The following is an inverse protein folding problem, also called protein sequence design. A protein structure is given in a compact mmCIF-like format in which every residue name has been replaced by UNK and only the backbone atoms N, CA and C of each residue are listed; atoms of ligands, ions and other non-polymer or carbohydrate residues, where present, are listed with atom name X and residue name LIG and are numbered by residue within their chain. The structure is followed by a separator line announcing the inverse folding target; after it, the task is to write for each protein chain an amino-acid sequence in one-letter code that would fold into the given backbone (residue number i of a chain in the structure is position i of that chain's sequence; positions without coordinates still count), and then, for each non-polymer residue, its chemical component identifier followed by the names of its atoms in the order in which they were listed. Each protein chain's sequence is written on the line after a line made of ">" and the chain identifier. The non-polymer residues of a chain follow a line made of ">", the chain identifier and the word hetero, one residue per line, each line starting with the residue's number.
data_IF_008627048662
#
_entry.id   IF_008627048662
#
_cell.length_a   1.000
_cell.length_b   1.000
_cell.length_c   1.000
_cell.angle_alpha   90.00
_cell.angle_beta   90.00
_cell.angle_gamma   90.00
#
_symmetry.space_group_name_H-M   'P 1'
#
loop_
_entity.id
_entity.type
_entity.pdbx_description
1 polymer ?
#
# COMPACT_ATOMS: atom_id res chain seq x y z
N UNK A 1 -1.79 -5.78 2.05
CA UNK A 1 -3.11 -6.73 1.29
C UNK A 1 -3.54 -7.92 2.37
N UNK A 2 -4.48 -8.57 2.51
CA UNK A 2 -4.67 -9.47 3.46
C UNK A 2 -5.40 -10.94 2.61
N UNK A 3 -5.91 -11.65 3.24
CA UNK A 3 -5.97 -13.26 2.80
C UNK A 3 -7.56 -13.52 3.83
N UNK A 4 -8.41 -13.83 3.34
CA UNK A 4 -9.36 -14.41 4.01
C UNK A 4 -10.43 -15.62 3.50
N UNK A 5 -10.85 -16.93 4.36
CA UNK A 5 -11.62 -17.98 3.96
C UNK A 5 -10.78 -18.82 4.38
N UNK A 6 -11.41 -20.13 4.95
CA UNK A 6 -11.18 -21.23 5.66
C UNK A 6 -10.54 -22.34 4.41
N UNK A 7 -11.18 -22.44 2.91
CA UNK A 7 -10.79 -23.73 1.98
C UNK A 7 -9.68 -23.05 0.79
N UNK A 8 -9.72 -21.24 0.47
CA UNK A 8 -9.07 -20.92 -0.40
C UNK A 8 -9.18 -19.70 -0.21
N UNK A 9 -7.92 -19.18 0.59
CA UNK A 9 -7.87 -17.67 0.99
C UNK A 9 -7.84 -16.77 -0.15
N UNK A 10 -8.67 -16.07 0.07
CA UNK A 10 -8.93 -15.37 -1.58
C UNK A 10 -7.90 -13.77 -0.48
N UNK A 11 -6.90 -13.18 -1.59
CA UNK A 11 -6.30 -12.02 -1.38
C UNK A 11 -7.38 -10.93 -1.49
N UNK A 12 -7.41 -9.34 -0.62
CA UNK A 12 -7.94 -8.59 -0.82
C UNK A 12 -7.35 -7.66 -0.37
N UNK A 13 -7.46 -5.88 -0.90
CA UNK A 13 -6.68 -5.18 -0.72
C UNK A 13 -7.90 -4.39 0.49
N UNK A 14 -7.44 -4.01 1.60
CA UNK A 14 -7.99 -3.24 2.91
C UNK A 14 -7.47 -2.30 3.31
N UNK A 15 -8.24 -1.03 4.02
CA UNK A 15 -7.69 0.22 4.71
C UNK A 15 -6.02 -0.14 5.57
N UNK A 16 -5.11 0.39 6.12
CA UNK A 16 -4.39 0.48 7.38
C UNK A 16 -5.05 0.70 8.49
N UNK A 17 -4.99 -0.26 9.90
CA UNK A 17 -6.17 0.32 10.88
C UNK A 17 -5.55 1.52 11.07
N UNK A 18 -3.81 1.28 10.84
CA UNK A 18 -3.32 3.08 11.61
C UNK A 18 -4.50 4.14 11.08
N UNK A 19 -4.77 4.18 9.89
CA UNK A 19 -5.90 5.15 9.66
C UNK A 19 -6.55 5.62 10.43
N UNK A 20 -7.38 4.87 11.16
CA UNK A 20 -8.30 4.98 12.65
C UNK A 20 -7.58 5.94 13.49
N UNK A 21 -6.56 5.14 13.78
CA UNK A 21 -5.63 5.97 14.77
C UNK A 21 -5.74 7.59 14.02
N UNK A 22 -4.74 7.80 13.30
CA UNK A 22 -4.99 9.11 12.55
C UNK A 22 -6.15 10.00 12.80
N UNK A 23 -7.04 9.29 12.18
CA UNK A 23 -8.48 10.25 12.35
C UNK A 23 -9.32 10.42 13.67
N UNK A 24 -8.35 10.25 15.03
CA UNK A 24 -8.23 10.42 16.36
C UNK A 24 -7.93 11.50 16.35
N UNK A 25 -6.37 11.98 15.77
CA UNK A 25 -5.87 12.95 16.04
C UNK A 25 -5.90 14.13 15.00
N UNK A 26 -5.87 14.00 13.78
CA UNK A 26 -6.77 14.67 12.85
C UNK A 26 -8.24 14.82 12.73
N UNK A 27 -8.89 15.46 13.39
CA UNK A 27 -10.34 15.46 12.99
C UNK A 27 -11.32 15.61 11.39
N UNK A 28 -10.25 16.73 11.08
CA UNK A 28 -10.25 16.97 9.03
C UNK A 28 -10.30 16.06 8.22
N UNK A 29 -9.14 14.66 8.32
CA UNK A 29 -9.01 13.33 7.61
C UNK A 29 -10.08 12.51 7.10
N UNK A 30 -10.62 12.55 5.91
CA UNK A 30 -10.95 11.67 5.46
C UNK A 30 -10.95 10.53 4.74
N UNK A 31 -10.87 9.35 5.22
CA UNK A 31 -10.36 8.05 4.46
C UNK A 31 -10.93 7.70 3.16
N UNK A 32 -10.72 7.28 2.15
CA UNK A 32 -11.15 7.39 0.72
C UNK A 32 -10.83 6.15 0.97
N UNK A 33 -11.75 5.17 0.50
CA UNK A 33 -11.64 3.79 -0.21
C UNK A 33 -11.98 3.58 -1.66
N UNK A 34 -11.62 4.86 -2.53
CA UNK A 34 -11.40 4.60 -3.97
C UNK A 34 -9.99 3.72 -4.75
N UNK A 35 -9.13 3.75 -4.02
CA UNK A 35 -7.92 3.18 -4.10
C UNK A 35 -8.02 1.62 -3.53
N UNK A 36 -8.56 1.02 -2.62
CA UNK A 36 -8.64 0.20 -1.85
C UNK A 36 -9.74 -0.99 -3.20
N UNK A 37 -10.78 0.10 -3.76
CA UNK A 37 -11.96 -0.49 -4.63
C UNK A 37 -11.59 -0.77 -6.25
N UNK A 38 -10.14 0.24 -6.36
CA UNK A 38 -9.85 0.30 -7.43
C UNK A 38 -8.97 -1.25 -8.06
N UNK A 39 -8.44 -1.17 -6.35
CA UNK A 39 -7.48 -2.30 -6.60
C UNK A 39 -8.10 -3.79 -6.26
N UNK A 40 -8.81 -4.01 -5.90
CA UNK A 40 -10.24 -4.82 -5.49
C UNK A 40 -10.43 -5.66 -6.59
N UNK A 41 -10.92 -4.38 -7.57
CA UNK A 41 -11.94 -4.70 -8.90
C UNK A 41 -10.35 -5.04 -10.03
N UNK A 42 -9.45 -5.06 -9.93
CA UNK A 42 -8.24 -5.07 -11.12
C UNK A 42 -7.98 -7.07 -10.95
N UNK A 43 -9.12 -7.69 -11.59
CA UNK A 43 -8.96 -9.15 -11.89
C UNK A 43 -7.25 -9.97 -12.55
N UNK A 44 -6.71 -8.82 -13.08
CA UNK A 44 -5.32 -9.34 -13.54
C UNK A 44 -3.85 -9.03 -12.35
N UNK A 45 -4.37 -8.25 -11.72
CA UNK A 45 -3.59 -7.96 -10.43
C UNK A 45 -3.81 -8.88 -9.32
N UNK A 46 -5.22 -9.71 -9.60
CA UNK A 46 -5.51 -10.60 -8.23
C UNK A 46 -4.81 -12.36 -8.67
N UNK A 47 -5.01 -12.30 -10.48
CA UNK A 47 -4.45 -13.55 -11.36
C UNK A 47 -2.64 -13.61 -11.00
N UNK A 48 -1.92 -12.27 -10.76
CA UNK A 48 -0.59 -12.21 -10.74
C UNK A 48 -0.64 -12.85 -8.82
N UNK A 49 -1.04 -12.14 -8.38
CA UNK A 49 -1.19 -11.93 -6.75
C UNK A 49 -1.38 -13.62 -6.78
N UNK A 50 -2.34 -14.35 -7.10
CA UNK A 50 -2.64 -15.55 -6.60
C UNK A 50 -1.52 -16.82 -7.20
N UNK A 51 -0.60 -16.50 -8.25
CA UNK A 51 -0.01 -16.82 -8.83
C UNK A 51 2.05 -16.86 -8.26
N UNK A 52 1.97 -16.04 -7.80
CA UNK A 52 3.35 -15.57 -7.10
C UNK A 52 3.07 -15.62 -5.63
N UNK A 53 1.90 -15.45 -5.05
CA UNK A 53 1.78 -15.44 -3.83
C UNK A 53 3.13 -14.61 -2.99
N UNK A 54 3.28 -13.57 -2.74
CA UNK A 54 4.02 -12.58 -1.83
C UNK A 54 3.48 -12.59 -0.58
N UNK A 55 4.49 -12.92 0.14
CA UNK A 55 4.46 -12.83 1.63
C UNK A 55 4.14 -11.64 2.60
N UNK A 56 4.40 -10.58 1.66
CA UNK A 56 3.92 -9.14 1.74
C UNK A 56 3.89 -8.60 0.68
N UNK A 57 2.63 -7.60 0.32
CA UNK A 57 1.90 -6.60 -0.25
C UNK A 57 1.14 -5.38 0.24
N UNK A 58 2.16 -4.35 0.32
CA UNK A 58 1.35 -3.06 0.90
C UNK A 58 1.71 -1.84 0.21
N UNK A 59 0.64 -1.07 0.00
CA UNK A 59 0.87 0.49 -0.10
C UNK A 59 0.50 1.25 0.76
N UNK A 60 1.44 2.35 0.58
CA UNK A 60 1.25 3.65 1.72
C UNK A 60 1.46 4.48 1.28
N UNK A 61 0.91 5.73 1.44
CA UNK A 61 1.37 6.94 0.95
C UNK A 61 1.89 7.43 2.89
N UNK A 62 3.09 8.46 2.14
CA UNK A 62 3.74 9.19 3.67
C UNK A 62 4.19 10.62 3.36
N UNK A 63 4.05 11.07 4.26
CA UNK A 63 4.15 12.83 4.44
C UNK A 63 5.51 12.47 4.89
N UNK A 64 6.01 11.52 6.01
CA UNK A 64 6.95 11.89 6.95
C UNK A 64 8.39 11.27 5.68
N UNK A 65 9.42 12.82 5.79
CA UNK A 65 10.57 12.44 4.75
C UNK A 65 11.48 11.13 5.79
N UNK A 66 12.21 10.48 5.27
CA UNK A 66 12.64 9.13 5.75
C UNK A 66 13.93 9.31 6.69
N UNK A 67 14.69 10.50 6.11
CA UNK A 67 15.61 10.84 7.09
C UNK A 67 15.52 11.20 8.74
N UNK A 68 13.47 11.68 9.22
CA UNK A 68 13.24 12.07 10.41
C UNK A 68 12.89 10.01 11.38
N UNK A 69 12.67 9.08 10.34
CA UNK A 69 12.22 7.90 10.45
C UNK A 69 12.73 7.50 11.61
N UNK A 70 14.71 7.21 12.01
CA UNK A 70 15.06 6.95 12.41
C UNK A 70 15.06 7.33 14.42
N UNK A 71 14.49 8.80 14.37
CA UNK A 71 14.32 9.19 15.65
C UNK A 71 12.95 8.91 16.00
N UNK A 72 11.70 8.25 15.60
CA UNK A 72 10.43 7.64 15.76
C UNK A 72 10.85 6.81 16.24
N UNK A 73 10.66 6.29 17.85
CA UNK A 73 11.17 5.61 19.08
C UNK A 73 9.76 4.94 19.34
N UNK A 74 8.56 4.92 18.61
CA UNK A 74 7.77 4.74 19.24
C UNK A 74 6.32 4.79 18.08
N UNK A 75 5.26 3.78 17.87
CA UNK A 75 4.26 4.31 17.05
C UNK A 75 3.48 5.10 17.62
N UNK A 76 3.32 5.79 18.95
CA UNK A 76 2.53 7.00 19.31
C UNK A 76 2.90 8.18 18.68
N UNK A 77 4.25 8.26 18.69
CA UNK A 77 5.41 8.94 17.68
C UNK A 77 5.11 9.34 16.44
N UNK A 78 4.97 7.90 15.87
CA UNK A 78 4.86 7.94 14.43
C UNK A 78 3.30 8.71 14.49
N UNK A 79 2.12 7.89 14.80
CA UNK A 79 1.41 9.06 14.69
C UNK A 79 1.25 10.75 14.49
N UNK A 80 1.62 11.06 15.83
CA UNK A 80 1.79 12.62 16.76
C UNK A 80 2.60 12.98 14.66
N UNK A 81 4.10 12.50 14.56
CA UNK A 81 4.90 12.87 13.30
C UNK A 81 3.65 12.74 12.16
N UNK A 82 3.01 11.87 12.25
CA UNK A 82 2.01 11.91 10.65
C UNK A 82 1.26 13.02 10.56
N UNK A 83 0.58 13.20 11.52
CA UNK A 83 -0.15 14.21 11.91
C UNK A 83 0.32 15.78 11.68
N UNK A 84 1.39 15.72 12.58
CA UNK A 84 2.15 17.21 12.04
C UNK A 84 2.69 17.39 10.60
N UNK A 85 3.28 16.24 9.83
CA UNK A 85 3.16 16.40 8.64
C UNK A 85 1.99 16.38 7.88
N UNK A 86 1.24 15.73 8.14
CA UNK A 86 -0.07 16.12 7.37
C UNK A 86 -0.96 17.60 7.73
N UNK A 87 -0.53 18.43 8.29
CA UNK A 87 -0.78 19.64 8.18
C UNK A 87 -0.05 20.68 7.04
N UNK A 88 1.42 20.25 6.99
CA UNK A 88 2.63 20.97 6.25
C UNK A 88 3.55 19.77 5.65
N UNK A 89 2.55 19.28 4.66
CA UNK A 89 4.04 17.85 4.20
C UNK A 89 4.95 18.82 3.33
N UNK A 90 6.36 18.57 3.80
CA UNK A 90 7.50 18.50 2.63
C UNK A 90 7.20 18.09 1.39
N UNK A 91 6.96 16.85 1.44
CA UNK A 91 6.53 15.58 0.43
C UNK A 91 5.60 14.95 1.14
N UNK A 92 4.87 14.32 -0.48
CA UNK A 92 3.86 13.46 -0.52
C UNK A 92 4.41 12.45 -0.90
N UNK A 93 4.66 10.74 -0.55
CA UNK A 93 5.23 9.70 -1.44
C UNK A 93 4.81 8.69 -1.01
N UNK A 94 4.12 7.86 -2.59
CA UNK A 94 3.21 6.53 -2.07
C UNK A 94 4.53 5.55 -2.54
N UNK A 95 4.07 4.45 -1.37
CA UNK A 95 5.60 3.73 -1.11
C UNK A 95 4.62 2.18 -1.86
N UNK A 96 5.03 1.09 -2.64
CA UNK A 96 4.50 -0.19 -2.94
C UNK A 96 5.33 -0.82 -2.17
N UNK A 97 5.52 -1.87 -1.55
CA UNK A 97 6.20 -2.88 -1.04
C UNK A 97 5.80 -3.76 -1.22
N UNK A 98 6.84 -5.02 -1.57
CA UNK A 98 6.57 -6.13 -2.04
C UNK A 98 7.50 -7.21 -1.20
N UNK A 99 7.08 -8.19 -0.76
CA UNK A 99 8.60 -9.11 0.23
C UNK A 99 7.87 -10.16 -0.39
N UNK A 100 8.79 -10.91 -1.25
CA UNK A 100 8.69 -12.29 -1.68
C UNK A 100 10.30 -13.19 -1.18
N UNK A 101 10.00 -14.48 -1.06
CA UNK A 101 11.06 -15.00 -1.21
C UNK A 101 11.41 -15.67 -2.80
N UNK A 102 12.49 -15.61 -3.06
CA UNK A 102 13.08 -16.18 -4.58
C UNK A 102 13.64 -17.29 -4.72
N UNK A 103 12.89 -18.26 -5.08
CA UNK A 103 13.99 -19.67 -5.31
C UNK A 103 14.17 -20.01 -6.42
N UNK A 104 15.10 -20.39 -6.35
CA UNK A 104 15.59 -20.79 -7.93
C UNK A 104 15.01 -21.75 -8.35
N UNK A 105 14.81 -21.86 -9.91
CA UNK A 105 14.20 -22.85 -10.56
C UNK A 105 13.57 -22.30 -12.11
N UNK A 106 12.74 -23.39 -12.57
CA UNK A 106 12.02 -23.30 -14.03
C UNK A 106 11.41 -22.18 -13.44
N UNK A 107 10.48 -21.90 -12.74
CA UNK A 107 9.37 -20.63 -12.61
C UNK A 107 10.77 -19.19 -12.61
N UNK A 108 11.31 -19.02 -11.53
CA UNK A 108 12.13 -18.22 -11.61
C UNK A 108 11.55 -16.41 -12.23
N UNK A 109 11.90 -16.91 -13.54
CA UNK A 109 12.12 -15.70 -14.44
C UNK A 109 10.65 -15.11 -14.59
N UNK A 110 9.76 -16.39 -14.42
CA UNK A 110 8.45 -15.89 -14.46
C UNK A 110 7.89 -14.76 -13.70
N UNK A 111 8.55 -15.71 -12.06
CA UNK A 111 8.09 -15.32 -10.91
C UNK A 111 8.47 -13.32 -10.96
N UNK A 112 10.01 -13.43 -11.38
CA UNK A 112 10.93 -11.81 -11.01
C UNK A 112 9.96 -11.13 -12.26
N UNK A 113 9.36 -11.44 -13.35
CA UNK A 113 8.32 -10.57 -13.98
C UNK A 113 7.12 -10.48 -14.08
N UNK A 114 6.38 -11.06 -12.82
CA UNK A 114 5.29 -10.95 -12.35
C UNK A 114 5.38 -9.99 -11.19
N UNK A 115 6.37 -10.26 -10.09
CA UNK A 115 7.04 -8.93 -9.28
C UNK A 115 6.56 -7.44 -10.16
N UNK A 116 7.05 -7.15 -10.98
CA UNK A 116 7.54 -6.18 -11.90
C UNK A 116 6.22 -5.38 -12.36
N UNK A 117 5.52 -6.59 -12.79
CA UNK A 117 4.01 -6.20 -13.31
C UNK A 117 3.09 -6.00 -12.24
N UNK A 118 3.30 -6.66 -11.39
CA UNK A 118 2.25 -5.97 -9.96
C UNK A 118 2.67 -4.89 -9.49
N UNK A 119 3.88 -4.52 -9.39
CA UNK A 119 4.32 -3.29 -8.84
C UNK A 119 3.77 -2.12 -10.14
N UNK A 120 3.80 -2.42 -11.49
CA UNK A 120 3.73 -1.48 -12.27
C UNK A 120 2.29 -1.19 -12.48
N UNK A 121 1.32 -2.49 -12.14
CA UNK A 121 -0.47 -2.16 -12.34
C UNK A 121 -0.81 -1.37 -11.02
N UNK A 122 -0.17 -1.57 -10.08
CA UNK A 122 -0.23 -0.78 -8.95
C UNK A 122 -0.06 0.48 -9.14
N UNK A 123 1.21 0.92 -9.29
CA UNK A 123 1.51 2.13 -9.93
C UNK A 123 0.64 2.83 -10.79
N UNK A 124 0.46 2.12 -11.83
CA UNK A 124 -0.47 2.74 -12.40
C UNK A 124 -2.03 3.38 -11.63
N UNK A 125 -2.73 2.39 -11.13
CA UNK A 125 -3.69 2.56 -10.18
C UNK A 125 -3.47 3.80 -9.52
N UNK A 126 -2.36 4.10 -8.72
CA UNK A 126 -2.23 5.37 -7.65
C UNK A 126 -2.07 6.27 -8.52
N UNK A 127 -1.48 6.08 -9.40
CA UNK A 127 -1.56 7.79 -9.95
C UNK A 127 -2.79 8.28 -10.86
N UNK A 128 -3.74 7.21 -11.54
CA UNK A 128 -5.15 7.40 -11.98
C UNK A 128 -5.94 8.13 -10.99
N UNK A 129 -5.83 7.10 -9.51
CA UNK A 129 -6.21 7.95 -8.49
C UNK A 129 -5.73 9.15 -7.88
N UNK A 130 -4.64 9.47 -7.98
CA UNK A 130 -4.01 10.84 -7.65
C UNK A 130 -4.29 11.49 -8.08
N UNK A 131 -4.21 11.78 -9.53
CA UNK A 131 -4.52 12.71 -10.47
C UNK A 131 -6.22 13.09 -10.89
N UNK A 132 -7.12 11.59 -10.24
CA UNK A 132 -8.29 12.33 -10.04
C UNK A 132 -8.84 13.01 -8.45
N UNK A 133 -8.01 12.92 -7.59
CA UNK A 133 -8.45 13.95 -6.83
C UNK A 133 -8.19 15.30 -6.84
N UNK A 134 -6.77 15.39 -7.34
CA UNK A 134 -5.62 16.71 -8.10
C UNK A 134 -6.27 17.48 -9.12
N UNK A 135 -7.57 16.77 -9.59
CA UNK A 135 -8.23 17.90 -10.48
C UNK A 135 -10.07 18.25 -9.72
N UNK A 136 -10.08 17.61 -8.19
CA UNK A 136 -11.50 18.57 -7.93
C UNK A 136 -10.89 19.35 -6.86
#
# INVERSE_FOLDING_TARGET
>A
LMYQGLLRRRPFFDNRKELNDLRQVISSITISNILVDTLNNDTRLFELIKNIRPSELNVILKSIHEEFLPFIISKEYLIKAEAKFYEDPSEITWYITMTHMLMRGPRFKKTVRGIFEILEIIAKHLREVTESVSRQ
#
